data_IF_836570593734
#
_entry.id   IF_836570593734
#
_cell.length_a   1.000
_cell.length_b   1.000
_cell.length_c   1.000
_cell.angle_alpha   90.00
_cell.angle_beta   90.00
_cell.angle_gamma   90.00
#
_symmetry.space_group_name_H-M   'P 1'
#
loop_
_entity.id
_entity.type
_entity.pdbx_description
1 polymer ?
#
# COMPACT_ATOMS: atom_id res chain seq x y z
N UNK A 1 11.84 41.76 -19.09
CA UNK A 1 12.14 40.21 -18.54
C UNK A 1 11.15 40.07 -17.41
N UNK A 2 10.15 39.06 -17.17
CA UNK A 2 10.15 38.36 -15.72
C UNK A 2 9.49 37.12 -16.33
N UNK A 3 10.18 36.08 -16.02
CA UNK A 3 9.72 34.65 -16.67
C UNK A 3 8.62 34.46 -15.91
N UNK A 4 7.29 33.74 -16.45
CA UNK A 4 6.72 32.84 -16.94
C UNK A 4 7.29 31.59 -15.11
N UNK A 5 6.47 31.55 -14.37
CA UNK A 5 6.75 30.20 -13.65
C UNK A 5 5.15 29.10 -14.16
N UNK A 6 5.66 28.25 -15.08
CA UNK A 6 5.20 27.07 -15.77
C UNK A 6 3.86 26.60 -14.43
N UNK A 7 3.12 26.01 -15.24
CA UNK A 7 1.80 25.09 -14.41
C UNK A 7 2.83 23.90 -14.26
N UNK A 8 3.41 23.34 -12.92
CA UNK A 8 3.97 21.87 -12.79
C UNK A 8 2.41 21.33 -12.41
N UNK A 9 2.43 20.07 -13.24
CA UNK A 9 1.30 19.17 -13.66
C UNK A 9 1.50 18.14 -11.82
N UNK A 10 0.41 18.52 -11.29
CA UNK A 10 0.38 17.43 -9.86
C UNK A 10 0.89 16.48 -9.81
N UNK A 11 2.17 16.12 -9.27
CA UNK A 11 2.73 14.57 -9.26
C UNK A 11 1.83 13.44 -8.64
N UNK A 12 1.46 12.93 -9.57
CA UNK A 12 0.82 11.69 -9.35
C UNK A 12 0.01 11.22 -8.22
N UNK A 13 -1.26 10.70 -8.34
CA UNK A 13 -2.46 9.88 -7.96
C UNK A 13 -1.63 8.51 -7.11
N UNK A 14 -0.33 8.11 -6.61
CA UNK A 14 0.41 6.99 -6.47
C UNK A 14 -0.28 6.86 -5.30
N UNK A 15 -1.22 5.87 -4.00
CA UNK A 15 -0.99 5.01 -3.61
C UNK A 15 0.05 4.31 -2.91
N UNK A 16 0.19 4.82 -1.62
CA UNK A 16 1.40 3.95 -0.66
C UNK A 16 0.81 3.36 0.40
N UNK A 17 1.61 2.12 0.85
CA UNK A 17 1.40 1.52 1.72
C UNK A 17 2.48 0.90 2.30
N UNK A 18 2.57 1.02 3.73
CA UNK A 18 3.96 0.52 4.50
C UNK A 18 3.30 -1.30 5.19
N UNK A 19 4.39 -2.07 5.59
CA UNK A 19 4.31 -3.18 6.39
C UNK A 19 5.54 -3.14 7.28
N UNK A 20 4.88 -3.29 8.81
CA UNK A 20 5.90 -3.05 9.76
C UNK A 20 6.10 -4.51 9.99
N UNK A 21 7.31 -5.05 10.28
CA UNK A 21 7.61 -6.46 11.07
C UNK A 21 6.97 -6.86 12.34
N UNK A 22 7.23 -5.54 12.83
CA UNK A 22 6.95 -5.32 14.21
C UNK A 22 5.53 -5.02 14.70
N UNK A 23 4.98 -6.75 15.07
CA UNK A 23 3.25 -6.30 15.30
C UNK A 23 3.04 -7.05 13.96
N UNK A 24 3.69 -7.15 13.02
CA UNK A 24 2.94 -7.28 11.52
C UNK A 24 1.83 -6.16 10.74
N UNK A 25 2.10 -5.30 11.13
CA UNK A 25 1.12 -4.04 10.77
C UNK A 25 1.11 -3.58 9.36
N UNK A 26 -0.24 -3.23 8.87
CA UNK A 26 0.15 -2.89 7.81
C UNK A 26 -0.56 -0.86 7.99
N UNK A 27 -0.14 0.02 7.12
CA UNK A 27 -0.76 1.45 7.12
C UNK A 27 -0.79 1.57 5.39
N UNK A 28 -1.89 1.94 5.26
CA UNK A 28 -2.43 2.48 3.48
C UNK A 28 -2.58 3.79 3.89
N UNK A 29 -1.98 5.04 2.93
CA UNK A 29 -2.58 5.93 2.85
C UNK A 29 -3.87 6.14 2.58
N UNK A 30 -4.21 7.30 2.67
CA UNK A 30 -5.84 7.98 2.40
C UNK A 30 -5.97 7.68 0.68
N UNK A 31 -5.21 7.88 0.14
CA UNK A 31 -5.51 7.24 -1.47
C UNK A 31 -5.40 5.57 -1.59
N UNK A 32 -5.31 5.13 -0.96
CA UNK A 32 -5.15 3.35 -0.88
C UNK A 32 -6.80 3.44 -0.67
N UNK A 33 -6.44 3.72 0.93
CA UNK A 33 -8.22 3.54 1.59
C UNK A 33 -9.26 3.97 -0.06
N UNK A 34 -9.06 4.83 -0.21
CA UNK A 34 -10.52 5.52 -1.19
C UNK A 34 -10.30 4.35 -2.29
N UNK A 35 -9.00 4.39 -2.98
CA UNK A 35 -8.65 3.69 -4.21
C UNK A 35 -9.88 2.03 -3.69
N UNK A 36 -9.78 1.43 -2.66
CA UNK A 36 -10.19 0.04 -2.08
C UNK A 36 -11.73 0.43 -1.40
N UNK A 37 -12.28 1.67 -1.67
CA UNK A 37 -14.10 1.90 -1.51
C UNK A 37 -13.75 2.11 0.19
N UNK A 38 -12.71 2.89 0.75
CA UNK A 38 -12.93 2.80 2.48
C UNK A 38 -12.29 4.45 2.40
N UNK A 39 -13.48 5.08 3.45
CA UNK A 39 -12.66 6.08 4.10
C UNK A 39 -11.73 6.32 4.75
N UNK A 40 -10.83 7.08 4.87
CA UNK A 40 -9.47 7.11 5.76
C UNK A 40 -9.74 7.07 7.05
N UNK A 41 -9.18 5.70 7.42
CA UNK A 41 -8.91 5.61 9.00
C UNK A 41 -10.43 4.52 9.38
N UNK A 42 -11.34 4.22 8.45
CA UNK A 42 -12.35 3.81 8.97
C UNK A 42 -12.04 2.37 8.83
N UNK A 43 -10.86 1.64 8.18
CA UNK A 43 -11.00 -0.02 8.41
C UNK A 43 -8.89 0.21 8.83
N UNK A 44 -8.39 -0.83 10.16
CA UNK A 44 -7.72 -1.04 9.87
C UNK A 44 -7.09 -2.27 9.11
N UNK A 45 -5.85 -2.02 7.97
CA UNK A 45 -5.66 -2.73 6.94
C UNK A 45 -4.82 -4.24 7.18
N UNK A 46 -4.99 -4.85 6.65
CA UNK A 46 -4.73 -6.29 7.23
C UNK A 46 -4.40 -7.22 6.03
N UNK A 47 -3.42 -8.03 5.65
CA UNK A 47 -3.02 -9.42 4.66
C UNK A 47 -4.27 -9.92 4.55
N UNK A 48 -5.30 -9.79 4.96
CA UNK A 48 -6.02 -10.84 4.81
C UNK A 48 -7.21 -10.01 3.93
N UNK A 49 -7.48 -8.71 4.40
CA UNK A 49 -8.16 -7.04 3.40
C UNK A 49 -7.65 -7.15 2.28
N UNK A 50 -5.89 -7.08 2.29
CA UNK A 50 -5.04 -6.93 1.01
C UNK A 50 -5.59 -7.96 -0.25
N UNK A 51 -5.49 -9.25 0.55
CA UNK A 51 -5.96 -10.13 -0.57
C UNK A 51 -7.05 -10.80 -0.76
N UNK A 52 -8.16 -9.93 -0.51
CA UNK A 52 -9.57 -9.71 -0.25
C UNK A 52 -9.81 -8.82 -1.46
N UNK A 53 -8.92 -8.23 -1.90
CA UNK A 53 -8.89 -7.37 -3.08
C UNK A 53 -7.85 -7.89 -4.01
N UNK A 54 -7.60 -9.27 -4.10
CA UNK A 54 -6.54 -9.68 -5.10
C UNK A 54 -6.93 -10.48 -5.42
N UNK A 55 -6.80 -11.39 -6.89
CA UNK A 55 -7.54 -12.47 -7.28
C UNK A 55 -6.48 -13.56 -6.55
N UNK A 56 -7.82 -14.84 -6.32
CA UNK A 56 -7.19 -15.82 -5.21
C UNK A 56 -6.26 -16.64 -5.67
N UNK A 57 -5.40 -16.72 -6.67
CA UNK A 57 -4.35 -17.37 -7.67
C UNK A 57 -3.27 -16.80 -6.95
N UNK A 58 -3.26 -15.00 -6.96
CA UNK A 58 -2.33 -14.51 -6.26
C UNK A 58 -2.01 -14.61 -4.75
N UNK A 59 -2.75 -15.22 -3.74
CA UNK A 59 -2.58 -15.15 -2.43
C UNK A 59 -1.92 -16.10 -2.16
N UNK A 60 -1.37 -17.41 -2.81
CA UNK A 60 -0.02 -17.85 -2.07
C UNK A 60 1.37 -16.96 -2.93
N UNK A 61 1.27 -16.07 -3.39
CA UNK A 61 2.29 -15.93 -4.08
C UNK A 61 3.01 -14.24 -3.23
N UNK A 62 1.80 -13.50 -2.76
CA UNK A 62 1.74 -12.98 -1.18
C UNK A 62 2.38 -13.35 -0.31
N UNK A 63 1.77 -14.73 0.15
CA UNK A 63 2.11 -15.02 1.56
C UNK A 63 3.18 -15.58 1.66
N UNK A 64 3.84 -16.32 0.68
CA UNK A 64 5.28 -16.56 0.68
C UNK A 64 6.28 -15.06 0.32
N UNK A 65 5.82 -14.18 -0.19
CA UNK A 65 7.07 -12.86 -0.17
C UNK A 65 6.27 -12.53 1.49
N UNK A 66 5.38 -12.17 1.93
CA UNK A 66 5.45 -12.02 3.49
C UNK A 66 6.43 -12.75 4.28
N UNK A 67 5.75 -14.13 3.77
CA UNK A 67 6.80 -14.82 4.60
C UNK A 67 8.47 -14.79 4.63
N UNK A 68 9.33 -14.47 3.95
CA UNK A 68 10.18 -13.91 3.61
C UNK A 68 10.75 -12.98 4.28
N UNK A 69 9.64 -11.87 3.93
CA UNK A 69 10.26 -10.89 4.87
C UNK A 69 10.31 -10.71 6.45
N UNK A 70 9.47 -11.74 7.27
CA UNK A 70 9.34 -11.89 8.32
C UNK A 70 10.63 -12.63 8.79
N UNK A 71 11.12 -14.00 7.67
CA UNK A 71 11.62 -14.99 8.72
C UNK A 71 13.10 -14.27 8.19
N UNK A 72 13.72 -13.75 7.49
CA UNK A 72 14.62 -13.08 6.69
C UNK A 72 14.86 -11.66 7.17
N UNK A 73 13.96 -10.69 7.21
CA UNK A 73 13.71 -9.64 6.99
C UNK A 73 14.42 -9.26 5.57
N UNK A 74 14.43 -9.69 5.20
CA UNK A 74 14.12 -9.08 3.19
C UNK A 74 13.60 -7.76 2.56
N UNK A 75 13.74 -6.93 2.26
CA UNK A 75 13.03 -6.03 1.53
C UNK A 75 11.84 -6.54 0.47
N UNK A 76 11.00 -5.91 0.41
CA UNK A 76 10.11 -6.21 -0.86
C UNK A 76 10.93 -5.81 -1.91
#
# INVERSE_FOLDING_TARGET
MSAEQVFGQDPQRVGSFRFFLDGQRWEWSDAVARMHGYQPGEILPTTALLLSHKHPEDHPHVARVLDRMISAAEPF
#
